data_IF_696345757460
#
_entry.id   IF_696345757460
#
_cell.length_a   1.000
_cell.length_b   1.000
_cell.length_c   1.000
_cell.angle_alpha   90.00
_cell.angle_beta   90.00
_cell.angle_gamma   90.00
#
_symmetry.space_group_name_H-M   'P 1'
#
loop_
_entity.id
_entity.type
_entity.pdbx_description
1 polymer ?
#
# COMPACT_ATOMS: atom_id res chain seq x y z
N UNK A 1 -11.15 -5.11 8.07
CA UNK A 1 -10.32 -4.66 9.06
C UNK A 1 -9.25 -5.96 9.22
N UNK A 2 -9.04 -7.19 9.33
CA UNK A 2 -8.71 -7.85 9.21
C UNK A 2 -7.61 -7.86 8.38
N UNK A 3 -8.10 -8.02 7.36
CA UNK A 3 -7.57 -8.17 5.40
C UNK A 3 -6.16 -6.56 5.89
N UNK A 4 -6.96 -5.72 6.08
CA UNK A 4 -6.39 -4.45 5.90
C UNK A 4 -5.48 -4.40 6.40
N UNK A 5 -5.55 -4.45 7.74
CA UNK A 5 -4.57 -4.57 8.75
C UNK A 5 -3.57 -5.56 7.85
N UNK A 6 -3.51 -7.06 7.92
CA UNK A 6 -2.52 -7.55 7.57
C UNK A 6 -1.88 -7.29 6.08
N UNK A 7 -2.20 -6.13 5.37
CA UNK A 7 -2.12 -5.82 3.77
C UNK A 7 -0.77 -5.11 4.26
N UNK A 8 -1.47 -3.96 5.10
CA UNK A 8 -0.04 -2.88 5.79
C UNK A 8 1.09 -3.27 6.75
N UNK A 9 0.39 -4.34 7.78
CA UNK A 9 1.96 -4.95 7.74
C UNK A 9 2.68 -5.46 6.61
N UNK A 10 2.39 -6.36 5.97
CA UNK A 10 3.20 -6.82 4.55
C UNK A 10 3.55 -5.66 4.03
N UNK A 11 2.87 -4.82 3.12
CA UNK A 11 3.54 -3.58 2.87
C UNK A 11 4.43 -2.89 3.70
N UNK A 12 4.41 -3.11 4.94
CA UNK A 12 5.44 -2.31 5.94
C UNK A 12 6.71 -2.87 5.93
N UNK A 13 6.57 -3.97 5.81
CA UNK A 13 8.05 -5.27 5.72
C UNK A 13 8.55 -5.32 4.26
N UNK A 14 7.62 -5.08 3.40
CA UNK A 14 8.14 -4.95 1.82
C UNK A 14 9.00 -3.26 1.93
N UNK A 15 8.60 -2.01 2.68
CA UNK A 15 8.90 -0.96 2.40
C UNK A 15 10.43 -0.93 2.58
N UNK A 16 10.40 -1.54 4.07
CA UNK A 16 11.58 -1.84 5.26
C UNK A 16 12.62 -1.98 4.42
N UNK A 17 12.24 -3.56 3.68
CA UNK A 17 13.27 -4.42 2.95
C UNK A 17 13.64 -3.38 1.62
N UNK A 18 12.99 -2.76 1.13
CA UNK A 18 13.19 -1.65 -0.04
C UNK A 18 14.21 -0.86 -0.07
N UNK A 19 13.96 0.07 1.36
CA UNK A 19 14.80 0.81 2.52
C UNK A 19 16.24 0.58 2.26
N UNK A 20 16.17 -0.11 2.70
CA UNK A 20 17.56 -1.16 3.01
C UNK A 20 18.57 -1.36 1.79
N UNK A 21 17.90 -2.01 1.00
CA UNK A 21 18.18 -2.74 -0.67
C UNK A 21 19.03 -1.00 -0.96
N UNK A 22 18.09 0.15 -0.84
CA UNK A 22 18.46 1.41 -1.50
C UNK A 22 19.46 2.10 -0.62
N UNK A 23 19.63 1.66 0.28
CA UNK A 23 20.23 2.27 1.50
C UNK A 23 21.96 1.96 1.25
N UNK A 24 22.15 0.86 0.68
CA UNK A 24 22.97 -0.29 0.09
C UNK A 24 23.60 0.20 -1.36
N UNK A 25 23.04 1.45 -1.73
CA UNK A 25 23.32 1.01 -3.39
C UNK A 25 23.97 2.71 -3.27
N UNK A 26 25.46 2.80 -3.60
CA UNK A 26 26.67 3.77 -3.73
C UNK A 26 26.14 4.69 -3.77
N UNK A 27 25.62 5.25 -4.71
CA UNK A 27 24.99 6.43 -5.34
C UNK A 27 23.69 6.74 -4.74
N UNK A 28 22.44 6.20 -4.44
CA UNK A 28 21.61 6.46 -3.54
C UNK A 28 21.58 7.73 -2.75
N UNK A 29 20.75 8.82 -2.95
CA UNK A 29 20.48 10.02 -1.67
C UNK A 29 20.23 9.55 -0.49
N UNK A 30 21.33 10.00 0.58
CA UNK A 30 20.65 10.02 1.82
C UNK A 30 20.56 11.45 2.98
N UNK A 31 20.04 11.26 3.57
CA UNK A 31 18.79 10.24 4.15
C UNK A 31 17.65 9.80 3.20
N UNK A 32 17.05 8.50 3.63
CA UNK A 32 15.87 8.29 2.59
C UNK A 32 15.00 9.02 3.40
N UNK A 33 13.33 9.41 2.49
CA UNK A 33 12.69 9.68 3.49
C UNK A 33 11.40 8.71 3.72
N UNK A 34 10.87 8.97 4.82
CA UNK A 34 9.75 7.67 4.84
C UNK A 34 9.21 6.83 3.72
N UNK A 35 8.85 5.77 3.87
CA UNK A 35 8.06 5.65 2.40
C UNK A 35 6.09 5.85 3.01
N UNK A 36 5.43 6.74 2.36
CA UNK A 36 3.94 6.51 1.74
C UNK A 36 3.79 5.41 1.60
N UNK A 37 2.80 4.70 2.66
CA UNK A 37 1.78 3.55 2.49
C UNK A 37 0.15 4.63 2.48
N UNK A 38 -0.69 4.46 1.51
CA UNK A 38 -1.69 4.72 1.47
C UNK A 38 -2.51 3.40 2.03
N UNK A 39 -3.66 4.05 3.00
CA UNK A 39 -4.72 3.04 3.36
C UNK A 39 -5.80 3.77 2.93
N UNK A 40 -7.14 2.70 2.74
CA UNK A 40 -8.53 3.11 2.84
C UNK A 40 -9.51 2.77 3.83
N UNK A 41 -8.74 2.16 5.28
CA UNK A 41 -9.18 2.01 5.90
C UNK A 41 -9.09 3.16 7.28
N UNK A 42 -9.79 4.08 7.60
CA UNK A 42 -9.09 5.20 9.00
C UNK A 42 -9.40 4.48 10.35
N UNK A 43 -10.18 3.24 10.38
CA UNK A 43 -10.55 2.17 11.14
C UNK A 43 -8.63 1.04 11.32
N UNK A 44 -7.93 1.09 10.51
CA UNK A 44 -6.58 0.34 10.34
C UNK A 44 -5.70 1.47 10.65
N UNK A 45 -5.79 2.83 10.16
CA UNK A 45 -5.06 3.52 10.88
C UNK A 45 -5.21 4.46 11.80
N UNK A 46 -6.07 4.74 12.43
CA UNK A 46 -6.12 4.60 13.89
C UNK A 46 -5.97 3.21 15.25
N UNK A 47 -5.54 1.96 14.30
CA UNK A 47 -5.45 1.27 15.47
C UNK A 47 -3.91 1.12 15.65
N UNK A 48 -3.27 1.28 14.25
CA UNK A 48 -1.64 1.10 14.12
C UNK A 48 -0.71 2.67 14.59
N UNK A 49 -2.01 3.67 14.63
CA UNK A 49 -1.43 4.88 15.52
C UNK A 49 -1.46 4.79 17.26
N UNK A 50 -2.46 4.06 17.23
CA UNK A 50 -3.06 3.61 18.59
C UNK A 50 -0.83 3.28 19.45
N UNK A 51 -1.05 3.37 20.33
CA UNK A 51 0.28 2.95 21.16
C UNK A 51 0.02 1.61 21.73
N UNK A 52 -0.87 1.49 22.12
CA UNK A 52 -1.50 0.11 22.43
C UNK A 52 -2.78 -0.96 21.95
N UNK A 53 -2.07 -1.67 21.51
CA UNK A 53 -3.42 -3.07 21.31
C UNK A 53 -4.24 -3.07 22.34
N UNK A 54 -5.29 -3.03 22.19
CA UNK A 54 -6.55 -3.52 22.83
C UNK A 54 -7.20 -4.77 22.36
N UNK A 55 -6.95 -5.83 21.31
CA UNK A 55 -7.30 -6.64 20.55
C UNK A 55 -7.25 -7.78 21.74
N UNK A 56 -7.90 -8.81 21.61
CA UNK A 56 -7.43 -10.50 22.33
C UNK A 56 -6.86 -11.14 21.17
N UNK A 57 -6.75 -10.77 19.77
CA UNK A 57 -5.73 -11.75 19.11
C UNK A 57 -4.35 -11.38 18.93
N UNK A 58 -3.46 -12.57 19.54
CA UNK A 58 -1.64 -12.88 19.95
C UNK A 58 -1.40 -12.44 18.27
N UNK A 59 -1.86 -12.59 17.24
CA UNK A 59 -1.24 -12.94 16.05
C UNK A 59 -1.41 -11.06 15.44
N UNK A 60 -2.61 -10.92 15.43
CA UNK A 60 -2.71 -9.40 14.93
C UNK A 60 -1.96 -8.61 16.52
N UNK A 61 -1.65 -8.84 17.20
CA UNK A 61 -1.07 -7.91 18.62
C UNK A 61 0.32 -8.19 17.97
N UNK A 62 0.91 -9.13 17.72
CA UNK A 62 2.57 -8.77 16.96
C UNK A 62 2.51 -7.91 15.95
N UNK A 63 1.54 -8.00 14.90
CA UNK A 63 2.04 -7.37 14.01
C UNK A 63 2.13 -5.51 13.94
N UNK A 64 0.80 -5.46 14.78
CA UNK A 64 0.41 -3.94 15.39
C UNK A 64 1.77 -3.70 15.72
N UNK A 65 2.58 -4.56 16.67
CA UNK A 65 4.25 -4.26 17.26
C UNK A 65 5.03 -3.74 15.94
N UNK A 66 4.87 -4.86 15.22
CA UNK A 66 5.33 -4.36 14.02
C UNK A 66 5.62 -2.91 12.83
N UNK A 67 4.57 -2.63 12.54
CA UNK A 67 3.67 -1.69 12.37
C UNK A 67 4.44 -0.27 13.01
N UNK A 68 4.33 -0.73 14.40
CA UNK A 68 3.87 0.97 14.85
C UNK A 68 5.76 1.38 15.06
N UNK A 69 6.38 0.18 15.42
CA UNK A 69 7.83 0.22 15.25
C UNK A 69 8.14 0.62 13.86
N UNK A 70 7.59 0.41 12.90
CA UNK A 70 8.24 1.05 11.20
C UNK A 70 7.66 2.40 11.13
N UNK A 71 6.62 3.30 11.91
CA UNK A 71 5.92 4.55 12.00
C UNK A 71 7.22 4.92 12.91
N UNK A 72 7.04 4.46 14.44
CA UNK A 72 7.94 5.29 14.75
C UNK A 72 9.69 5.35 14.76
N UNK A 73 10.25 4.34 13.82
CA UNK A 73 11.32 4.67 13.15
C UNK A 73 11.79 5.44 12.03
N UNK A 74 10.58 5.70 11.68
CA UNK A 74 10.53 6.49 10.55
C UNK A 74 10.35 6.07 9.33
N UNK A 75 10.51 4.55 8.96
CA UNK A 75 10.98 4.18 7.97
C UNK A 75 9.60 4.16 6.59
N UNK A 76 8.36 3.88 7.97
CA UNK A 76 7.10 4.18 6.89
C UNK A 76 6.60 5.48 7.59
N UNK A 77 5.25 6.23 6.40
CA UNK A 77 4.49 6.71 6.86
C UNK A 77 2.80 6.43 6.30
N UNK A 78 1.80 6.39 7.22
CA UNK A 78 0.30 6.03 6.67
C UNK A 78 -0.40 7.12 6.31
N UNK A 79 -1.21 7.66 4.99
CA UNK A 79 -2.12 8.40 4.81
C UNK A 79 -3.19 7.73 4.26
N UNK A 80 -4.27 8.63 4.55
CA UNK A 80 -5.65 8.11 3.97
C UNK A 80 -5.55 8.26 2.73
N UNK A 81 -6.23 7.57 2.28
CA UNK A 81 -6.42 7.18 0.70
C UNK A 81 -7.90 6.97 0.48
N UNK A 82 -9.16 7.61 -0.27
CA UNK A 82 -10.50 6.93 -0.79
C UNK A 82 -10.22 6.25 -1.80
N UNK A 83 -10.87 5.28 -1.26
CA UNK A 83 -11.43 3.92 -1.59
C UNK A 83 -11.12 3.69 -3.57
N UNK A 84 -12.19 4.49 -3.80
CA UNK A 84 -12.19 5.22 -5.45
C UNK A 84 -10.75 5.26 -5.86
N UNK A 85 -10.40 6.02 -5.19
CA UNK A 85 -8.45 6.58 -5.16
C UNK A 85 -7.54 5.74 -4.77
N UNK A 86 -7.69 4.42 -4.54
CA UNK A 86 -6.67 3.58 -3.87
C UNK A 86 -6.63 2.55 -5.13
N UNK A 87 -5.13 2.85 -5.84
CA UNK A 87 -4.93 1.89 -7.05
C UNK A 87 -4.73 0.67 -6.71
N UNK A 88 -4.67 0.05 -4.92
CA UNK A 88 -4.37 -1.36 -5.18
C UNK A 88 -5.61 -1.96 -4.69
N UNK A 89 -6.90 -1.95 -4.72
CA UNK A 89 -8.17 -2.08 -4.79
C UNK A 89 -8.36 -3.00 -5.79
N UNK A 90 -7.87 -3.06 -6.94
CA UNK A 90 -8.08 -3.81 -8.19
C UNK A 90 -7.36 -5.12 -7.74
N UNK A 91 -6.38 -4.79 -7.28
CA UNK A 91 -5.78 -6.46 -6.73
C UNK A 91 -6.21 -7.32 -5.56
N UNK A 92 -7.06 -6.69 -4.61
CA UNK A 92 -7.70 -7.12 -3.43
C UNK A 92 -9.61 -7.46 -3.60
N UNK A 93 -10.03 -6.75 -4.53
CA UNK A 93 -11.46 -6.29 -4.28
C UNK A 93 -11.79 -6.88 -5.63
N UNK A 94 -13.00 -7.27 -6.01
CA UNK A 94 -13.90 -7.59 -7.41
C UNK A 94 -14.51 -5.73 -7.39
N UNK A 95 -14.05 -5.17 -8.71
CA UNK A 95 -14.31 -3.80 -8.84
C UNK A 95 -15.17 -3.50 -10.56
N UNK A 96 -15.76 -2.90 -9.86
CA UNK A 96 -16.36 -2.48 -11.52
C UNK A 96 -15.47 -2.40 -12.64
N UNK A 97 -15.84 -2.65 -14.41
CA UNK A 97 -15.38 -2.65 -15.44
C UNK A 97 -14.22 -0.68 -15.19
N UNK A 98 -15.44 0.31 -15.13
CA UNK A 98 -14.60 1.42 -14.73
C UNK A 98 -13.51 1.87 -13.80
N UNK A 99 -13.93 1.31 -12.54
CA UNK A 99 -13.11 1.53 -11.07
C UNK A 99 -12.16 0.36 -11.64
N UNK A 100 -11.57 -0.51 -12.49
CA UNK A 100 -10.41 -1.19 -13.11
C UNK A 100 -9.58 -0.36 -13.78
N UNK A 101 -10.72 0.44 -15.10
CA UNK A 101 -9.68 1.42 -16.07
C UNK A 101 -8.97 2.41 -15.35
N UNK A 102 -9.83 3.11 -14.37
CA UNK A 102 -9.39 4.63 -13.67
C UNK A 102 -7.93 3.91 -12.94
N UNK A 103 -7.94 2.94 -12.31
CA UNK A 103 -7.24 2.86 -11.07
C UNK A 103 -5.95 1.76 -12.07
N UNK A 104 -5.82 1.34 -13.27
CA UNK A 104 -5.22 1.07 -14.20
C UNK A 104 -4.41 1.90 -14.51
N UNK A 105 -4.98 3.16 -14.89
CA UNK A 105 -4.26 4.05 -15.31
C UNK A 105 -3.74 4.57 -14.49
N UNK A 106 -4.07 4.76 -13.29
CA UNK A 106 -3.25 5.37 -12.00
C UNK A 106 -2.20 4.41 -11.52
N UNK A 107 -2.00 2.98 -12.37
CA UNK A 107 -1.10 2.22 -12.03
C UNK A 107 0.11 2.80 -13.30
N UNK A 108 -0.01 3.66 -14.02
CA UNK A 108 0.23 3.94 -15.19
C UNK A 108 0.22 2.41 -16.37
N UNK A 109 -0.49 1.73 -16.07
CA UNK A 109 -1.47 0.86 -17.36
C UNK A 109 -2.11 0.78 -18.52
N UNK A 110 -1.79 1.37 -19.92
CA UNK A 110 -2.70 1.80 -20.65
C UNK A 110 -3.82 0.49 -21.33
N UNK A 111 -4.73 0.80 -21.40
CA UNK A 111 -5.39 -0.24 -22.42
C UNK A 111 -5.55 -0.81 -23.64
N UNK A 112 -4.93 -2.04 -23.74
CA UNK A 112 -4.46 -2.59 -24.83
C UNK A 112 -5.73 -2.09 -25.90
N UNK A 113 -5.16 -1.41 -26.95
CA UNK A 113 -6.18 -1.00 -27.96
C UNK A 113 -5.71 -2.05 -29.06
N UNK A 114 -7.17 -2.48 -29.03
CA UNK A 114 -7.03 -3.22 -30.09
C UNK A 114 -7.30 -2.74 -31.55
N UNK A 115 -6.11 -2.71 -32.15
CA UNK A 115 -5.62 -2.51 -33.35
C UNK A 115 -6.78 -3.50 -34.13
N UNK A 116 -8.21 -3.09 -34.80
CA UNK A 116 -8.88 -3.49 -35.30
C UNK A 116 -8.76 -2.57 -36.35
N UNK A 117 -8.19 -2.82 -37.51
CA UNK A 117 -7.71 -2.04 -38.34
C UNK A 117 -8.89 -2.84 -39.86
N UNK A 118 -9.88 -1.92 -39.15
CA UNK A 118 -10.96 -1.94 -40.35
C UNK A 118 -10.68 -1.04 -41.13
N UNK A 119 -9.78 -1.15 -42.29
CA UNK A 119 -9.43 -0.78 -43.62
C UNK A 119 -8.90 -2.08 -44.71
N UNK A 120 -9.69 -2.79 -45.11
CA UNK A 120 -9.26 -3.46 -46.75
C UNK A 120 -10.96 -3.68 -46.89
N UNK A 121 -11.80 -3.07 -46.96
CA UNK A 121 -12.73 -3.35 -48.21
C UNK A 121 -12.23 -2.98 -49.43
#
# INVERSE_FOLDING_TARGET
MKSEFIALDKAGEEAEWLRNFLEDILYWPKPMAPVCIHCDSQATIGRVESMMYNGKSRHIRRRHHTVRELLSSGIIIVDYVKSKDNVSDPLTKGLSREGVEKTSEGMGLRPRTSQHDDNST
#
